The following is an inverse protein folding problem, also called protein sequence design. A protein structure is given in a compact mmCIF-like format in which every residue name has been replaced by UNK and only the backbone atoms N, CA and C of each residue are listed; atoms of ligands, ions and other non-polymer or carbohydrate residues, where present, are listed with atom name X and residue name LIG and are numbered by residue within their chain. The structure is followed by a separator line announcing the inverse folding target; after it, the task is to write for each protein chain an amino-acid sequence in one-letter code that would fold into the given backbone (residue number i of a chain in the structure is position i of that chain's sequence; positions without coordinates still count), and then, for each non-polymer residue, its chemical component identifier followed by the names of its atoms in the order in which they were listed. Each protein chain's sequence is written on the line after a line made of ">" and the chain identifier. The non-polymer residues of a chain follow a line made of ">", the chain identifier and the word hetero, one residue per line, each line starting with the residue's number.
data_IF_726412590530
#
_entry.id   IF_726412590530
#
_cell.length_a   1.000
_cell.length_b   1.000
_cell.length_c   1.000
_cell.angle_alpha   90.00
_cell.angle_beta   90.00
_cell.angle_gamma   90.00
#
_symmetry.space_group_name_H-M   'P 1'
#
loop_
_entity.id
_entity.type
_entity.pdbx_description
1 polymer ?
#
# COMPACT_ATOMS: atom_id res chain seq x y z
N UNK A 1 10.03 -23.56 -4.24
CA UNK A 1 9.51 -24.67 -3.21
C UNK A 1 9.50 -25.89 -3.55
N UNK A 2 9.83 -27.39 -2.99
CA UNK A 2 9.29 -28.49 -3.32
C UNK A 2 9.11 -29.38 -2.14
N UNK A 3 7.80 -29.61 -2.44
CA UNK A 3 6.62 -30.91 -1.28
C UNK A 3 7.10 -31.87 -1.53
N UNK A 4 6.00 -32.96 -0.98
CA UNK A 4 5.63 -34.51 -1.65
C UNK A 4 5.26 -34.49 -2.74
N UNK A 5 4.44 -33.35 -2.86
CA UNK A 5 3.59 -33.64 -4.65
C UNK A 5 4.50 -32.98 -5.76
N UNK A 6 5.50 -32.13 -5.63
CA UNK A 6 6.27 -31.86 -6.61
C UNK A 6 6.66 -30.53 -6.44
N UNK A 7 7.41 -29.87 -7.80
CA UNK A 7 7.94 -28.55 -7.50
C UNK A 7 7.29 -27.48 -7.98
N UNK A 8 7.30 -26.48 -6.75
CA UNK A 8 6.28 -25.20 -6.82
C UNK A 8 7.16 -23.94 -6.95
N UNK A 9 6.53 -23.73 -8.58
CA UNK A 9 7.38 -22.67 -8.83
C UNK A 9 6.29 -21.11 -8.35
N UNK A 10 6.86 -19.62 -7.59
CA UNK A 10 6.65 -19.03 -7.11
C UNK A 10 6.48 -17.48 -7.51
N UNK A 11 6.10 -16.68 -8.36
CA UNK A 11 6.33 -15.09 -8.40
C UNK A 11 6.07 -13.98 -6.82
N UNK A 12 7.25 -14.38 -6.74
CA UNK A 12 7.44 -12.93 -5.55
C UNK A 12 6.92 -11.94 -5.53
N UNK A 13 6.98 -11.03 -6.60
CA UNK A 13 6.03 -10.10 -7.05
C UNK A 13 4.49 -10.27 -6.35
N UNK A 14 4.37 -10.93 -7.32
CA UNK A 14 2.90 -11.23 -7.28
C UNK A 14 2.30 -11.40 -6.02
N UNK A 15 3.39 -12.73 -5.48
CA UNK A 15 2.33 -13.10 -3.66
C UNK A 15 2.92 -11.74 -3.33
N UNK A 16 3.92 -11.57 -3.02
CA UNK A 16 3.86 -10.15 -1.80
C UNK A 16 2.44 -9.43 -1.98
N UNK A 17 2.68 -8.76 -3.23
CA UNK A 17 1.72 -7.58 -3.69
C UNK A 17 0.28 -8.34 -3.08
N UNK A 18 -0.25 -9.82 -3.35
CA UNK A 18 -1.12 -10.15 -2.45
C UNK A 18 -0.85 -10.67 -0.96
N UNK A 19 -0.11 -10.60 -0.49
CA UNK A 19 -0.04 -10.64 0.68
C UNK A 19 -0.17 -8.76 1.23
N UNK A 20 0.25 -8.14 0.97
CA UNK A 20 0.26 -6.74 1.51
C UNK A 20 -1.24 -6.04 1.18
N UNK A 21 -2.17 -6.22 -0.18
CA UNK A 21 -3.42 -6.16 -0.33
C UNK A 21 -4.26 -6.60 0.42
N UNK A 22 -4.27 -7.97 0.91
CA UNK A 22 -5.04 -8.77 1.92
C UNK A 22 -5.11 -8.35 3.33
N UNK A 23 -3.56 -7.57 3.64
CA UNK A 23 -3.32 -7.44 4.99
C UNK A 23 -4.25 -6.41 5.17
N UNK A 24 -3.40 -5.17 3.86
CA UNK A 24 -4.23 -3.81 3.86
C UNK A 24 -5.96 -3.83 4.14
N UNK A 25 -6.22 -4.81 3.19
CA UNK A 25 -8.20 -4.95 3.06
C UNK A 25 -8.72 -5.34 4.45
N UNK A 26 -7.86 -6.11 4.76
CA UNK A 26 -8.54 -6.80 6.56
C UNK A 26 -8.15 -5.90 7.31
N UNK A 27 -7.45 -4.73 7.33
CA UNK A 27 -7.09 -3.93 8.58
C UNK A 27 -8.49 -2.64 8.13
N UNK A 28 -8.17 -2.54 6.47
CA UNK A 28 -9.20 -1.41 6.71
C UNK A 28 -10.64 -1.56 6.51
N UNK A 29 -11.32 -3.14 6.89
CA UNK A 29 -12.75 -3.90 7.18
C UNK A 29 -12.66 -3.86 8.24
N UNK A 30 -11.50 -3.75 9.24
CA UNK A 30 -11.87 -3.53 10.53
C UNK A 30 -11.82 -2.15 11.37
N UNK A 31 -11.27 -1.25 10.41
CA UNK A 31 -10.99 0.42 10.42
C UNK A 31 -9.67 0.10 11.71
N UNK A 32 -8.88 -0.52 11.33
CA UNK A 32 -7.71 -0.52 12.45
C UNK A 32 -6.30 -0.73 11.40
N UNK A 33 -5.98 0.62 10.51
CA UNK A 33 -4.69 0.29 9.76
C UNK A 33 -3.76 0.52 11.11
N UNK A 34 -2.97 -0.27 10.96
CA UNK A 34 -1.94 0.09 11.84
C UNK A 34 -0.44 1.14 10.95
N UNK A 35 -0.59 2.60 11.61
CA UNK A 35 0.41 3.31 11.07
C UNK A 35 1.51 3.67 11.64
N UNK A 36 2.75 3.95 11.01
CA UNK A 36 4.14 4.12 11.47
C UNK A 36 4.27 5.65 10.83
N UNK A 37 4.47 6.25 12.00
CA UNK A 37 5.10 7.56 11.76
C UNK A 37 6.55 7.70 11.25
N UNK A 38 6.62 8.30 10.10
CA UNK A 38 8.02 8.82 9.31
C UNK A 38 9.12 9.07 10.58
N UNK A 39 10.75 9.16 10.97
CA UNK A 39 10.89 9.83 11.21
C UNK A 39 11.50 11.17 11.09
N UNK A 40 11.89 10.83 9.47
CA UNK A 40 12.09 12.11 8.47
C UNK A 40 10.69 12.06 7.68
N UNK A 41 9.76 13.63 7.90
CA UNK A 41 8.92 13.91 6.77
C UNK A 41 9.69 13.57 5.57
N UNK A 42 8.33 12.62 4.58
CA UNK A 42 8.82 13.01 3.06
C UNK A 42 8.16 14.01 2.17
N UNK A 43 8.48 15.10 1.97
CA UNK A 43 8.00 16.46 1.36
C UNK A 43 8.66 15.92 -0.53
N UNK A 44 7.06 16.47 -1.23
CA UNK A 44 7.03 16.58 -2.35
C UNK A 44 6.38 17.63 -3.08
N UNK A 45 6.74 18.00 -4.46
CA UNK A 45 6.25 18.90 -5.23
C UNK A 45 4.90 18.39 -5.47
N UNK A 46 3.37 19.42 -5.13
CA UNK A 46 2.18 19.20 -5.16
C UNK A 46 1.68 20.03 -6.23
N UNK A 47 0.99 19.91 -6.86
CA UNK A 47 0.08 21.03 -7.61
C UNK A 47 -0.82 21.86 -6.96
N UNK A 48 -1.97 22.70 -7.25
CA UNK A 48 -3.04 23.22 -6.55
C UNK A 48 -4.16 22.79 -6.31
N UNK A 49 -4.34 21.36 -6.72
CA UNK A 49 -5.20 20.55 -6.72
C UNK A 49 -5.17 19.06 -5.96
N UNK A 50 -3.07 19.32 -5.92
CA UNK A 50 -2.90 17.91 -4.79
C UNK A 50 -3.19 18.22 -3.28
N UNK A 51 -2.72 19.81 -3.42
CA UNK A 51 -2.48 20.19 -2.41
C UNK A 51 -4.35 20.43 -1.17
N UNK A 52 -5.47 21.23 -2.34
CA UNK A 52 -6.94 21.33 -1.92
C UNK A 52 -7.18 20.07 -1.40
N UNK A 53 -6.92 19.29 -2.09
CA UNK A 53 -7.32 17.41 -2.01
C UNK A 53 -6.96 17.10 -0.44
N UNK A 54 -5.59 17.29 -0.35
CA UNK A 54 -4.72 16.80 0.78
C UNK A 54 -5.52 17.85 1.90
N UNK A 55 -5.63 18.81 1.99
CA UNK A 55 -6.37 19.45 2.97
C UNK A 55 -8.36 19.16 3.20
N UNK A 56 -8.65 18.76 1.82
CA UNK A 56 -10.28 18.67 2.24
C UNK A 56 -10.28 17.42 2.54
N UNK A 57 -9.39 16.19 2.47
CA UNK A 57 -9.80 15.11 2.39
C UNK A 57 -8.97 13.97 4.06
N UNK A 58 -8.43 15.01 4.70
CA UNK A 58 -8.09 14.35 5.95
C UNK A 58 -7.80 13.39 6.50
N UNK A 59 -9.86 13.76 6.64
CA UNK A 59 -10.37 12.38 7.45
C UNK A 59 -10.11 11.10 6.57
N UNK A 60 -10.64 11.51 5.32
CA UNK A 60 -10.47 9.87 4.53
C UNK A 60 -8.98 9.15 4.52
N UNK A 61 -7.80 9.92 4.57
CA UNK A 61 -6.57 9.68 4.55
C UNK A 61 -6.05 9.19 5.93
N UNK A 62 -6.32 10.02 6.91
CA UNK A 62 -5.95 8.95 8.07
C UNK A 62 -6.67 7.46 8.52
N UNK A 63 -7.99 7.74 7.88
CA UNK A 63 -8.86 6.42 7.89
C UNK A 63 -8.02 5.39 6.73
N UNK A 64 -7.54 5.50 5.92
CA UNK A 64 -6.66 4.52 4.59
C UNK A 64 -5.08 4.97 5.29
N UNK A 65 -4.86 5.29 6.73
CA UNK A 65 -3.62 5.14 7.51
C UNK A 65 -2.45 6.12 7.23
N UNK A 66 -2.74 7.20 6.26
CA UNK A 66 -1.98 8.38 5.97
C UNK A 66 -1.90 9.56 6.90
N UNK A 67 -1.08 9.97 7.02
CA UNK A 67 -0.81 11.79 7.59
C UNK A 67 0.38 12.71 6.51
N UNK A 68 -0.96 13.48 5.69
CA UNK A 68 -0.23 14.08 4.72
C UNK A 68 -1.19 15.23 4.85
N UNK A 69 -0.13 16.68 4.63
CA UNK A 69 -0.35 18.09 4.81
C UNK A 69 0.43 18.55 4.17
N UNK A 70 -0.04 19.82 4.10
CA UNK A 70 0.70 21.02 3.34
C UNK A 70 1.91 21.51 4.17
N UNK A 71 2.96 21.75 3.81
CA UNK A 71 4.11 22.39 4.21
C UNK A 71 4.31 23.59 3.70
N UNK A 72 3.86 23.55 2.23
CA UNK A 72 3.83 25.01 1.68
C UNK A 72 2.85 24.99 0.52
N UNK A 73 2.73 26.26 -0.38
CA UNK A 73 1.89 26.03 -1.37
C UNK A 73 2.13 25.12 -2.23
N UNK A 74 3.10 24.74 -2.38
CA UNK A 74 3.22 23.85 -3.35
C UNK A 74 4.09 22.11 -3.34
N UNK A 75 3.90 22.38 -2.07
CA UNK A 75 4.78 20.95 -1.54
C UNK A 75 3.66 20.45 -0.17
N UNK A 76 3.44 18.91 -0.18
CA UNK A 76 3.10 18.33 0.63
C UNK A 76 3.79 17.47 1.57
N UNK A 77 3.48 16.92 2.98
CA UNK A 77 4.54 16.26 3.81
C UNK A 77 3.81 15.13 3.94
N UNK A 78 4.44 13.86 3.63
CA UNK A 78 4.23 12.66 4.48
C UNK A 78 4.46 12.43 5.55
N UNK A 79 3.66 12.21 7.25
CA UNK A 79 4.18 12.49 7.93
C UNK A 79 3.87 10.53 8.91
N UNK A 80 2.93 10.29 8.45
CA UNK A 80 2.79 8.73 8.88
C UNK A 80 2.01 8.35 7.62
N UNK A 81 2.08 7.07 7.37
CA UNK A 81 1.71 6.01 6.21
C UNK A 81 1.04 5.13 6.97
N UNK A 82 0.79 3.50 6.23
CA UNK A 82 0.55 2.22 6.52
C UNK A 82 1.34 1.32 7.30
N UNK A 83 1.93 0.92 7.96
CA UNK A 83 3.43 -0.21 8.87
C UNK A 83 3.80 -1.26 7.52
N UNK A 84 2.54 -1.66 6.48
CA UNK A 84 2.69 -2.45 5.47
C UNK A 84 3.42 -2.01 4.27
N UNK A 85 3.38 -0.72 3.80
CA UNK A 85 3.70 0.21 3.00
C UNK A 85 5.46 0.28 3.41
N UNK A 86 6.30 0.59 1.97
CA UNK A 86 7.54 0.76 2.41
C UNK A 86 7.77 2.34 2.68
N UNK A 87 8.44 3.04 3.41
CA UNK A 87 9.01 4.40 3.33
C UNK A 87 9.44 4.83 2.51
N UNK A 88 10.00 4.30 1.43
CA UNK A 88 10.71 4.78 0.18
C UNK A 88 10.09 4.88 -0.60
N UNK A 89 8.44 4.42 -0.69
CA UNK A 89 7.42 5.05 -2.06
C UNK A 89 6.80 5.67 -1.17
N UNK A 90 6.64 6.18 -0.13
CA UNK A 90 5.89 7.16 0.68
C UNK A 90 5.08 8.15 -0.09
N UNK A 91 6.15 9.17 -1.18
CA UNK A 91 5.38 9.91 -2.30
C UNK A 91 4.81 9.07 -3.35
N UNK A 92 5.37 8.08 -3.80
CA UNK A 92 4.46 7.48 -4.63
C UNK A 92 3.03 7.07 -4.72
N UNK A 93 3.19 6.32 -3.06
CA UNK A 93 1.55 6.18 -2.44
C UNK A 93 0.98 6.97 -1.97
N UNK A 94 1.51 8.29 -1.53
CA UNK A 94 0.75 9.33 -1.42
C UNK A 94 0.32 10.32 -2.89
N UNK A 95 0.82 10.02 -3.61
CA UNK A 95 0.04 10.40 -4.89
C UNK A 95 -0.98 9.63 -5.48
N UNK A 96 -0.72 8.35 -5.62
CA UNK A 96 -1.86 7.30 -5.72
C UNK A 96 -3.17 7.55 -5.10
N UNK A 97 -2.77 7.77 -3.62
CA UNK A 97 -4.16 8.24 -3.02
C UNK A 97 -4.76 9.32 -3.13
N UNK A 98 -3.76 10.34 -3.47
CA UNK A 98 -4.57 11.86 -3.74
C UNK A 98 -4.95 11.85 -5.09
N UNK A 99 -4.66 10.95 -6.12
CA UNK A 99 -5.56 11.07 -7.47
C UNK A 99 -6.52 10.34 -7.30
N UNK A 100 -7.02 9.04 -6.63
CA UNK A 100 -8.10 8.92 -6.17
C UNK A 100 -9.30 9.09 -5.49
N UNK A 101 -9.12 9.88 -4.61
CA UNK A 101 -9.65 11.17 -3.97
C UNK A 101 -10.24 12.10 -4.80
N UNK A 102 -9.01 12.65 -5.09
CA UNK A 102 -9.53 13.48 -6.59
C UNK A 102 -10.52 13.09 -7.41
N UNK A 103 -10.19 11.78 -7.97
CA UNK A 103 -11.19 11.69 -9.48
C UNK A 103 -12.47 11.04 -9.12
N UNK A 104 -12.44 10.83 -7.55
CA UNK A 104 -13.80 9.98 -7.44
C UNK A 104 -14.54 9.86 -5.82
N UNK A 105 -13.49 11.04 -5.30
CA UNK A 105 -14.22 11.74 -4.24
C UNK A 105 -13.85 10.57 -2.99
N UNK A 106 -13.76 10.46 -1.55
CA UNK A 106 -13.54 10.16 -0.66
C UNK A 106 -14.61 8.87 -0.17
N UNK A 107 -15.92 9.50 -0.24
CA UNK A 107 -17.01 8.14 0.21
C UNK A 107 -17.26 6.92 -1.24
N UNK A 108 -16.46 7.21 -2.56
CA UNK A 108 -16.49 5.79 -3.38
C UNK A 108 -14.98 5.86 -3.33
N UNK A 109 -14.36 6.29 -2.95
CA UNK A 109 -12.74 5.76 -2.53
C UNK A 109 -12.77 4.40 -1.52
N UNK A 110 -13.19 4.70 -0.33
CA UNK A 110 -13.28 4.11 0.96
C UNK A 110 -14.85 2.89 0.80
N UNK A 111 -15.44 3.05 -0.40
CA UNK A 111 -16.53 2.05 -0.57
C UNK A 111 -16.27 1.12 -2.01
N UNK A 112 -16.99 1.82 -3.36
CA UNK A 112 -16.83 1.08 -4.58
C UNK A 112 -15.25 0.96 -4.99
N UNK A 113 -14.65 1.56 -4.66
CA UNK A 113 -13.02 2.04 -5.37
C UNK A 113 -12.00 1.21 -4.60
N UNK A 114 -12.34 0.86 -3.24
CA UNK A 114 -11.59 0.54 -1.99
C UNK A 114 -10.55 -0.38 -2.29
N UNK A 115 -10.84 -1.68 -3.13
CA UNK A 115 -10.29 -2.60 -3.50
C UNK A 115 -9.48 -2.38 -4.88
N UNK A 116 -9.68 -1.45 -5.44
CA UNK A 116 -8.59 -1.02 -6.49
C UNK A 116 -7.80 0.10 -6.04
N UNK A 117 -7.88 0.99 -5.47
CA UNK A 117 -6.86 1.51 -4.25
C UNK A 117 -5.95 0.60 -3.80
N UNK A 118 -6.24 0.02 -2.72
CA UNK A 118 -5.48 -1.10 -1.85
C UNK A 118 -5.01 -2.14 -3.17
N UNK A 119 -4.90 -2.18 -4.49
CA UNK A 119 -4.22 -2.70 -4.87
C UNK A 119 -3.06 -2.34 -5.45
N UNK A 120 -3.76 -0.79 -6.03
CA UNK A 120 -2.22 0.00 -5.95
C UNK A 120 -1.45 0.31 -5.17
N UNK A 121 -1.65 0.28 -4.00
CA UNK A 121 -1.20 0.92 -2.75
C UNK A 121 0.01 -0.45 -2.65
N UNK A 122 -0.88 -1.78 -3.13
CA UNK A 122 0.14 -3.28 -2.42
C UNK A 122 1.22 -3.00 -4.06
N UNK A 123 1.19 -3.18 -5.24
CA UNK A 123 2.34 -2.34 -6.09
C UNK A 123 3.42 -1.82 -5.97
N UNK A 124 2.77 -0.62 -5.16
CA UNK A 124 3.74 0.24 -4.17
C UNK A 124 4.72 -0.39 -3.01
N UNK A 125 4.16 -1.29 -2.47
CA UNK A 125 4.74 -1.83 -1.40
C UNK A 125 5.74 -3.29 -1.92
N UNK A 126 5.71 -3.11 -3.63
CA UNK A 126 6.87 -4.40 -3.35
C UNK A 126 8.29 -4.64 -3.13
N UNK A 127 8.43 -5.57 -2.64
CA UNK A 127 10.15 -6.53 -2.55
C UNK A 127 10.26 -5.13 -4.19
N UNK A 128 11.40 -4.86 -3.83
CA UNK A 128 12.68 -4.75 -5.16
C UNK A 128 12.61 -5.86 -6.30
N UNK A 129 12.22 -5.70 -7.66
CA UNK A 129 11.84 -6.24 -8.82
C UNK A 129 13.78 -7.40 -9.06
N UNK A 130 14.96 -7.28 -8.07
CA UNK A 130 16.04 -7.75 -7.97
C UNK A 130 16.80 -7.88 -6.85
N UNK A 131 16.12 -8.13 -5.58
CA UNK A 131 16.52 -8.46 -4.56
C UNK A 131 16.79 -9.99 -4.37
N UNK A 132 17.74 -10.53 -4.37
CA UNK A 132 18.00 -12.19 -3.90
C UNK A 132 17.57 -12.15 -2.25
N UNK A 133 16.18 -12.87 -2.20
CA UNK A 133 16.08 -13.78 -1.01
C UNK A 133 17.23 -14.08 -0.30
N UNK A 134 17.16 -14.33 0.93
CA UNK A 134 17.42 -15.25 1.72
C UNK A 134 16.89 -16.57 1.88
N UNK A 135 17.03 -18.28 1.88
CA UNK A 135 16.51 -18.83 2.28
C UNK A 135 15.31 -18.59 3.57
N UNK A 136 15.82 -18.50 4.80
CA UNK A 136 15.14 -18.00 5.82
C UNK A 136 13.87 -16.98 4.90
N UNK A 137 13.65 -15.59 4.17
CA UNK A 137 13.00 -14.66 4.01
C UNK A 137 12.36 -15.63 2.67
N UNK A 138 12.60 -16.37 1.83
CA UNK A 138 11.74 -17.71 0.81
C UNK A 138 10.70 -18.38 1.32
N UNK A 139 11.74 -18.67 2.93
CA UNK A 139 10.64 -19.71 3.67
C UNK A 139 9.35 -18.58 4.77
N UNK A 140 9.84 -17.88 5.12
CA UNK A 140 8.88 -16.60 5.33
C UNK A 140 7.57 -16.47 4.56
N UNK A 141 8.15 -15.57 3.32
CA UNK A 141 7.07 -15.33 2.17
C UNK A 141 6.09 -16.86 1.65
N UNK A 142 6.64 -17.61 1.55
CA UNK A 142 5.37 -19.02 1.22
C UNK A 142 4.63 -19.64 2.84
N UNK A 143 5.06 -19.56 4.32
CA UNK A 143 4.27 -19.17 5.07
C UNK A 143 2.93 -18.19 5.14
N UNK A 144 3.65 -17.31 4.55
CA UNK A 144 3.35 -15.89 4.83
C UNK A 144 1.55 -16.33 3.42
N UNK A 145 1.83 -16.84 2.32
CA UNK A 145 1.22 -17.35 1.39
C UNK A 145 0.34 -18.32 1.95
N UNK A 146 0.56 -19.52 2.70
CA UNK A 146 -0.15 -20.33 2.99
C UNK A 146 -1.63 -19.32 3.82
N UNK A 147 -1.04 -19.07 4.57
CA UNK A 147 -2.16 -17.80 5.63
C UNK A 147 -2.92 -17.01 4.74
N UNK A 148 -2.75 -16.77 3.78
CA UNK A 148 -3.17 -15.42 2.78
C UNK A 148 -3.97 -16.28 2.21
N UNK A 149 -5.43 -15.71 2.02
CA UNK A 149 -6.44 -16.37 1.36
C UNK A 149 -6.21 -15.49 -0.41
N UNK A 150 -6.23 -16.36 -1.13
CA UNK A 150 -6.24 -16.78 -2.55
C UNK A 150 -4.65 -16.43 -3.02
N UNK A 151 -3.66 -16.53 -1.93
CA UNK A 151 -2.24 -16.29 -2.60
C UNK A 151 -1.79 -17.19 -3.72
N UNK A 152 -2.64 -17.50 -4.75
CA UNK A 152 -2.55 -18.28 -5.49
C UNK A 152 -2.73 -17.65 -6.69
N UNK A 153 -3.84 -16.61 -6.71
CA UNK A 153 -4.41 -16.03 -7.86
C UNK A 153 -3.84 -14.56 -8.35
N UNK A 154 -3.04 -14.13 -8.82
CA UNK A 154 -2.60 -12.15 -9.36
C UNK A 154 -3.92 -11.32 -9.13
N UNK A 155 -3.51 -10.24 -8.19
CA UNK A 155 -4.19 -9.33 -8.43
C UNK A 155 -4.77 -8.54 -9.97
N UNK A 156 -3.91 -9.38 -11.07
CA UNK A 156 -4.61 -8.76 -12.63
C UNK A 156 -5.30 -9.85 -13.52
N UNK A 157 -6.12 -11.05 -12.59
CA UNK A 157 -6.29 -11.98 -13.07
C UNK A 157 -8.02 -12.32 -13.20
#
# INVERSE_FOLDING_TARGET
>A
AQNAQGLIVVDMHAAHERIVYEKLKTSLDAERIITQPLLIPVSFFADALDIATAEAEQEALQRLGFDIAPLSPTTLAVRAMPVLLKQSEAEAAAHAVLNELREYGASRVLTERRNALLASLACHSAVRANRILSVTEMNALLREMEVTCRAGQCNHA
#
